data_IF_861963691406
#
_entry.id   IF_861963691406
#
_cell.length_a   1.000
_cell.length_b   1.000
_cell.length_c   1.000
_cell.angle_alpha   90.00
_cell.angle_beta   90.00
_cell.angle_gamma   90.00
#
_symmetry.space_group_name_H-M   'P 1'
#
loop_
_entity.id
_entity.type
_entity.pdbx_description
1 polymer ?
#
# COMPACT_ATOMS: atom_id res chain seq x y z
N UNK A 1 -5.27 -34.46 -1.47
CA UNK A 1 -5.85 -32.72 -1.62
C UNK A 1 -6.79 -33.03 -2.64
N UNK A 2 -8.25 -32.65 -2.44
CA UNK A 2 -8.84 -32.58 -4.18
C UNK A 2 -8.57 -31.48 -4.68
N UNK A 3 -8.41 -32.24 -5.95
CA UNK A 3 -8.46 -31.22 -7.10
C UNK A 3 -9.91 -29.87 -7.68
N UNK A 4 -10.78 -30.63 -7.12
CA UNK A 4 -12.05 -30.01 -7.37
C UNK A 4 -12.01 -28.50 -6.98
N UNK A 5 -12.58 -27.76 -7.63
CA UNK A 5 -12.67 -26.45 -6.96
C UNK A 5 -14.02 -26.10 -7.50
N UNK A 6 -14.70 -27.20 -7.24
CA UNK A 6 -16.48 -26.93 -8.23
C UNK A 6 -17.04 -25.88 -7.43
N UNK A 7 -17.02 -26.04 -5.41
CA UNK A 7 -17.37 -25.00 -4.43
C UNK A 7 -16.76 -23.78 -4.52
N UNK A 8 -16.12 -23.59 -5.39
CA UNK A 8 -15.49 -22.11 -5.61
C UNK A 8 -16.29 -21.13 -6.54
N UNK A 9 -16.79 -22.19 -8.09
CA UNK A 9 -18.02 -21.89 -8.96
C UNK A 9 -19.39 -21.38 -8.02
N UNK A 10 -19.71 -22.35 -7.57
CA UNK A 10 -20.74 -22.62 -6.74
C UNK A 10 -21.25 -20.91 -5.46
N UNK A 11 -20.15 -21.02 -5.36
CA UNK A 11 -19.83 -19.82 -3.94
C UNK A 11 -19.45 -18.53 -4.78
N UNK A 12 -19.38 -18.30 -5.54
CA UNK A 12 -19.29 -17.29 -7.02
C UNK A 12 -20.91 -17.19 -7.77
N UNK A 13 -21.69 -18.11 -7.86
CA UNK A 13 -22.66 -18.08 -8.49
C UNK A 13 -23.96 -17.17 -7.71
N UNK A 14 -23.91 -17.83 -5.91
CA UNK A 14 -24.55 -17.26 -5.29
C UNK A 14 -24.31 -15.71 -5.07
N UNK A 15 -22.91 -15.50 -4.76
CA UNK A 15 -22.68 -14.36 -4.55
C UNK A 15 -22.78 -13.54 -5.38
N UNK A 16 -23.16 -13.93 -6.47
CA UNK A 16 -23.19 -12.85 -8.37
C UNK A 16 -24.98 -12.52 -7.75
N UNK A 17 -25.66 -13.69 -7.67
CA UNK A 17 -27.29 -14.25 -7.72
C UNK A 17 -27.47 -12.72 -6.20
N UNK A 18 -27.02 -13.14 -5.14
CA UNK A 18 -27.07 -12.21 -4.10
C UNK A 18 -27.35 -10.86 -3.76
N UNK A 19 -25.80 -10.66 -5.06
CA UNK A 19 -25.41 -9.31 -5.34
C UNK A 19 -26.45 -8.78 -6.38
N UNK A 20 -26.95 -9.35 -7.38
CA UNK A 20 -27.91 -8.57 -8.19
C UNK A 20 -29.26 -8.69 -7.36
N UNK A 21 -29.22 -9.69 -6.98
CA UNK A 21 -30.78 -9.25 -5.73
C UNK A 21 -30.98 -8.20 -4.82
N UNK A 22 -29.81 -8.00 -4.27
CA UNK A 22 -29.60 -6.77 -3.34
C UNK A 22 -29.38 -5.68 -3.78
N UNK A 23 -28.82 -5.39 -5.35
CA UNK A 23 -28.54 -4.34 -5.99
C UNK A 23 -28.76 -4.49 -7.63
N UNK A 24 -30.16 -4.15 -7.97
CA UNK A 24 -30.08 -4.43 -9.13
C UNK A 24 -29.58 -3.83 -10.31
N UNK A 25 -29.00 -4.53 -11.35
CA UNK A 25 -28.58 -3.80 -12.33
C UNK A 25 -26.95 -3.63 -11.90
N UNK A 26 -26.31 -4.28 -10.67
CA UNK A 26 -24.95 -4.61 -10.40
C UNK A 26 -24.28 -4.26 -11.21
N UNK A 27 -24.47 -5.55 -12.05
CA UNK A 27 -22.91 -6.09 -13.01
C UNK A 27 -23.22 -5.00 -14.38
N UNK A 28 -24.55 -4.79 -14.57
CA UNK A 28 -25.08 -3.87 -15.89
C UNK A 28 -24.38 -2.74 -15.97
N UNK A 29 -24.09 -2.07 -14.68
CA UNK A 29 -23.43 -1.20 -14.19
C UNK A 29 -22.06 -0.96 -14.53
N UNK A 30 -21.33 -2.04 -13.68
CA UNK A 30 -19.92 -2.46 -13.83
C UNK A 30 -19.35 -2.54 -14.96
N UNK A 31 -20.38 -3.30 -16.54
CA UNK A 31 -19.96 -3.54 -17.77
C UNK A 31 -19.81 -1.58 -18.26
N UNK A 32 -20.24 -1.01 -17.96
CA UNK A 32 -20.39 0.31 -18.73
C UNK A 32 -19.46 1.25 -18.31
N UNK A 33 -19.17 1.27 -17.04
CA UNK A 33 -18.07 2.40 -15.73
C UNK A 33 -16.79 1.88 -15.37
N UNK A 34 -15.52 2.07 -16.31
CA UNK A 34 -14.45 1.97 -15.09
C UNK A 34 -13.95 3.76 -14.96
N UNK A 35 -14.51 3.73 -13.79
CA UNK A 35 -14.11 4.99 -13.45
C UNK A 35 -13.61 4.80 -11.98
N UNK A 36 -12.64 4.22 -11.55
CA UNK A 36 -12.27 4.34 -10.16
C UNK A 36 -11.56 5.97 -9.87
N UNK A 37 -11.50 6.71 -8.66
CA UNK A 37 -11.27 7.61 -7.85
C UNK A 37 -10.17 7.05 -7.17
N UNK A 38 -9.61 5.73 -7.01
CA UNK A 38 -8.30 5.37 -6.12
C UNK A 38 -7.47 4.82 -6.51
N UNK A 39 -6.24 4.54 -7.15
CA UNK A 39 -5.06 3.83 -6.73
C UNK A 39 -4.60 3.28 -5.09
N UNK A 40 -4.99 1.60 -4.97
CA UNK A 40 -4.43 1.30 -4.14
C UNK A 40 -3.49 0.26 -4.57
N UNK A 41 -1.95 0.83 -4.07
CA UNK A 41 -0.94 0.16 -4.20
C UNK A 41 -0.48 -0.37 -2.55
N UNK A 42 -0.99 -1.82 -2.53
CA UNK A 42 -0.61 -2.72 -1.70
C UNK A 42 0.27 -3.94 -1.34
N UNK A 43 0.15 -4.62 -0.04
CA UNK A 43 0.69 -6.13 0.22
C UNK A 43 -0.26 -6.89 -0.58
N UNK A 44 0.42 -7.54 -0.99
CA UNK A 44 -0.19 -9.54 -1.57
C UNK A 44 -0.57 -9.88 -0.95
N UNK A 45 -0.62 -9.70 0.75
CA UNK A 45 -0.62 -10.60 1.92
C UNK A 45 -2.50 -10.79 1.77
N UNK A 46 -3.26 -12.15 1.47
CA UNK A 46 -4.26 -12.45 1.84
C UNK A 46 -5.44 -11.62 2.69
N UNK A 47 -4.63 -11.19 3.58
CA UNK A 47 -5.68 -10.46 4.66
C UNK A 47 -5.89 -9.15 4.48
N UNK A 48 -4.97 -8.26 3.58
CA UNK A 48 -5.45 -6.94 3.04
C UNK A 48 -6.10 -7.03 1.88
N UNK A 49 -7.25 -6.69 1.71
CA UNK A 49 -8.29 -6.82 0.54
C UNK A 49 -8.94 -5.36 0.72
N UNK A 50 -8.01 -4.72 -0.89
CA UNK A 50 -8.28 -3.13 -0.79
C UNK A 50 -9.96 -2.87 -0.51
N UNK A 51 -10.52 -3.03 -1.61
CA UNK A 51 -12.43 -2.72 -1.25
C UNK A 51 -12.79 -3.38 0.22
N UNK A 52 -12.50 -4.38 0.49
CA UNK A 52 -13.42 -4.07 1.78
C UNK A 52 -13.02 -3.17 3.37
N UNK A 53 -11.80 -3.33 2.82
CA UNK A 53 -10.91 -2.24 4.14
C UNK A 53 -11.49 -1.08 3.82
N UNK A 54 -11.85 -0.50 2.50
CA UNK A 54 -12.26 0.93 2.16
C UNK A 54 -13.70 1.27 2.70
N UNK A 55 -14.07 -0.06 2.46
CA UNK A 55 -15.61 -0.06 2.26
C UNK A 55 -16.09 0.28 1.03
N UNK A 56 -15.37 0.17 -0.03
CA UNK A 56 -15.95 0.54 -1.51
C UNK A 56 -16.40 -0.82 -2.50
N UNK A 57 -16.87 -0.46 -3.38
CA UNK A 57 -17.49 -1.50 -4.19
C UNK A 57 -16.40 -1.89 -5.22
N UNK A 58 -16.66 -2.96 -5.59
CA UNK A 58 -15.74 -3.55 -7.26
C UNK A 58 -16.38 -2.58 -8.23
N UNK A 59 -15.31 -1.84 -8.75
CA UNK A 59 -15.30 -0.47 -9.99
C UNK A 59 -14.50 0.76 -9.35
N UNK A 60 -15.01 0.51 -8.01
CA UNK A 60 -14.34 1.94 -7.17
C UNK A 60 -12.72 2.33 -7.26
N UNK A 61 -12.26 1.02 -7.30
CA UNK A 61 -10.63 1.40 -6.49
C UNK A 61 -10.15 0.45 -7.72
N UNK A 62 -8.73 0.96 -8.62
CA UNK A 62 -7.79 0.22 -9.18
C UNK A 62 -6.45 -0.71 -8.18
N UNK A 63 -6.39 -1.63 -8.13
CA UNK A 63 -5.77 -2.42 -7.36
C UNK A 63 -4.35 -2.53 -7.84
N UNK A 64 -3.34 -2.45 -7.47
CA UNK A 64 -1.73 -2.96 -7.60
C UNK A 64 -1.48 -3.42 -6.30
N UNK A 65 -0.61 -5.09 -6.26
CA UNK A 65 -0.43 -5.82 -4.90
C UNK A 65 0.99 -6.60 -5.82
N UNK A 66 1.59 -6.21 -4.65
CA UNK A 66 3.14 -7.36 -4.49
C UNK A 66 3.63 -7.06 -3.18
N UNK A 67 4.67 -8.41 -2.87
CA UNK A 67 5.04 -8.72 -1.80
C UNK A 67 5.56 -7.46 -0.93
N UNK A 68 5.14 -6.92 -0.03
CA UNK A 68 5.84 -5.50 0.81
C UNK A 68 5.14 -4.28 0.09
N UNK A 69 3.96 -4.10 -0.38
CA UNK A 69 3.86 -2.80 -1.23
C UNK A 69 4.73 -1.84 -2.02
N UNK A 70 5.92 -2.66 -2.52
CA UNK A 70 6.95 -1.83 -3.09
C UNK A 70 7.19 -1.32 -4.24
N UNK A 71 7.33 -0.10 -4.56
CA UNK A 71 7.14 1.04 -5.12
C UNK A 71 8.75 0.63 -6.17
N UNK A 72 9.36 0.49 -7.11
CA UNK A 72 10.60 0.41 -7.88
C UNK A 72 10.79 1.10 -8.84
N UNK A 73 11.31 2.12 -8.92
CA UNK A 73 11.37 2.99 -10.37
C UNK A 73 11.80 2.57 -11.92
N UNK A 74 12.42 1.26 -11.49
CA UNK A 74 12.72 0.18 -12.57
C UNK A 74 11.34 -0.91 -12.71
N UNK A 75 10.34 -0.77 -12.21
CA UNK A 75 9.19 -1.96 -12.13
C UNK A 75 8.09 -1.84 -12.98
N UNK A 76 8.45 -1.78 -14.31
CA UNK A 76 7.77 -1.73 -14.92
C UNK A 76 6.07 -2.29 -15.48
N UNK A 77 6.17 -2.96 -14.31
CA UNK A 77 4.44 -3.39 -13.88
C UNK A 77 4.06 -2.34 -12.53
N UNK A 78 4.91 -1.86 -11.69
CA UNK A 78 4.13 -1.42 -11.10
C UNK A 78 3.89 0.52 -11.85
N UNK A 79 4.91 0.27 -12.41
CA UNK A 79 4.92 1.88 -13.33
C UNK A 79 3.76 1.90 -14.11
N UNK A 80 3.79 0.78 -15.46
CA UNK A 80 2.51 0.78 -16.01
C UNK A 80 0.91 0.62 -15.39
N UNK A 81 0.93 0.41 -13.73
CA UNK A 81 -0.36 0.33 -12.83
C UNK A 81 -0.55 1.89 -12.68
N UNK A 82 0.21 2.48 -12.71
CA UNK A 82 0.13 3.95 -12.12
C UNK A 82 -0.05 5.04 -13.44
N UNK A 83 0.87 4.82 -15.11
CA UNK A 83 0.19 5.10 -15.99
C UNK A 83 -0.85 4.77 -16.18
N UNK A 84 -1.41 4.07 -16.16
CA UNK A 84 -3.11 3.49 -16.60
C UNK A 84 -3.57 3.91 -15.77
N UNK A 85 -3.76 3.99 -14.60
CA UNK A 85 -4.60 4.56 -13.67
C UNK A 85 -4.49 6.42 -13.97
N UNK A 86 -3.46 7.21 -13.84
CA UNK A 86 -3.27 8.22 -14.37
C UNK A 86 -3.61 8.73 -15.48
N UNK A 87 -3.47 8.12 -16.44
CA UNK A 87 -3.63 8.37 -17.75
C UNK A 87 -4.79 7.87 -19.09
N UNK A 88 -5.06 6.77 -18.03
CA UNK A 88 -6.56 6.35 -18.90
C UNK A 88 -7.66 6.51 -18.11
N UNK A 89 -7.51 5.81 -16.34
CA UNK A 89 -8.87 5.98 -15.71
C UNK A 89 -8.80 7.36 -15.00
N UNK A 90 -8.03 8.21 -15.18
CA UNK A 90 -8.29 9.55 -14.65
C UNK A 90 -8.26 9.53 -13.06
N UNK A 91 -7.22 8.78 -12.18
CA UNK A 91 -7.49 8.61 -10.88
C UNK A 91 -7.00 9.66 -9.98
N UNK A 92 -7.46 10.21 -8.80
CA UNK A 92 -7.32 11.60 -8.24
C UNK A 92 -5.92 11.03 -7.23
N UNK A 93 -6.08 10.06 -6.62
CA UNK A 93 -6.40 9.33 -5.28
C UNK A 93 -5.12 8.43 -5.51
N UNK A 94 -3.58 8.53 -4.92
CA UNK A 94 -2.74 7.01 -4.68
C UNK A 94 -2.59 6.71 -3.93
N UNK A 95 -3.05 5.43 -3.02
CA UNK A 95 -2.74 4.82 -1.85
C UNK A 95 -1.52 3.94 -1.53
N UNK A 96 -0.34 4.51 -1.32
CA UNK A 96 0.44 3.38 -0.95
C UNK A 96 0.12 3.11 0.27
N UNK A 97 -0.86 1.42 0.79
CA UNK A 97 -1.05 1.01 1.73
C UNK A 97 0.19 -0.25 2.30
N UNK A 98 0.69 -0.22 3.08
CA UNK A 98 1.16 -1.40 4.18
C UNK A 98 0.39 -1.79 5.14
N UNK A 99 0.66 -2.59 6.03
CA UNK A 99 0.12 -3.30 6.81
C UNK A 99 1.03 -3.94 7.64
N UNK A 100 0.80 -4.09 9.38
CA UNK A 100 1.73 -4.18 10.28
C UNK A 100 1.48 -6.00 10.54
N UNK A 101 2.85 -6.90 10.63
CA UNK A 101 3.01 -8.02 10.93
C UNK A 101 3.27 -8.60 9.24
N UNK A 102 3.91 -7.83 8.11
CA UNK A 102 3.82 -8.49 6.87
C UNK A 102 5.21 -9.22 6.89
N UNK A 103 5.24 -10.44 6.55
CA UNK A 103 6.42 -11.45 6.02
C UNK A 103 7.54 -11.07 5.60
N UNK A 104 7.25 -10.14 4.58
CA UNK A 104 8.03 -9.37 3.43
C UNK A 104 8.79 -8.37 4.39
N UNK A 105 8.50 -7.83 5.34
CA UNK A 105 8.76 -6.76 6.36
C UNK A 105 10.11 -8.04 7.27
N UNK A 106 9.25 -8.42 7.51
CA UNK A 106 9.69 -9.39 8.69
C UNK A 106 11.11 -9.83 8.31
N UNK A 107 11.03 -10.27 6.90
CA UNK A 107 12.02 -11.25 6.09
C UNK A 107 13.55 -10.30 5.83
N UNK A 108 12.86 -9.14 5.49
CA UNK A 108 14.09 -8.03 5.51
C UNK A 108 14.41 -7.24 6.85
N UNK A 109 13.87 -7.57 7.74
CA UNK A 109 14.31 -6.84 9.07
C UNK A 109 15.34 -7.79 10.39
N UNK A 110 15.28 -9.15 9.58
CA UNK A 110 15.95 -10.48 10.27
C UNK A 110 16.89 -10.90 9.26
N UNK A 111 16.65 -10.23 8.20
CA UNK A 111 17.40 -10.80 6.87
C UNK A 111 17.76 -12.36 6.75
N UNK A 112 16.29 -12.76 6.99
CA UNK A 112 16.01 -14.53 6.52
C UNK A 112 16.33 -14.65 5.29
N UNK A 113 16.58 -15.66 4.71
CA UNK A 113 16.61 -16.22 3.22
C UNK A 113 15.54 -17.18 3.18
N UNK A 114 14.50 -16.53 1.95
CA UNK A 114 12.92 -17.15 1.39
C UNK A 114 13.13 -17.27 -0.29
N UNK A 115 14.47 -17.32 -0.60
CA UNK A 115 14.97 -17.97 -2.11
C UNK A 115 14.61 -16.75 -3.05
N UNK A 116 14.47 -16.80 -3.98
CA UNK A 116 14.08 -15.95 -5.39
C UNK A 116 13.28 -14.75 -4.64
N UNK A 117 12.22 -14.93 -3.63
CA UNK A 117 11.73 -13.03 -3.02
C UNK A 117 12.66 -12.67 -2.54
N UNK A 118 14.10 -12.66 -2.18
CA UNK A 118 15.21 -12.35 -1.48
C UNK A 118 15.54 -10.99 -2.24
N UNK A 119 15.92 -10.87 -3.50
CA UNK A 119 15.95 -10.26 -4.48
C UNK A 119 14.98 -9.02 -4.70
N UNK A 120 13.51 -9.26 -4.39
CA UNK A 120 12.72 -8.59 -3.63
C UNK A 120 12.78 -7.85 -2.84
N UNK A 121 12.99 -8.53 -1.82
CA UNK A 121 12.38 -7.89 -0.58
C UNK A 121 14.27 -6.80 -0.39
N UNK A 122 15.28 -7.18 -0.96
CA UNK A 122 16.61 -6.24 -0.73
C UNK A 122 15.67 -4.47 -0.50
N UNK A 123 14.78 -4.03 -1.40
CA UNK A 123 14.08 -2.88 -1.50
C UNK A 123 13.72 -2.55 -0.10
N UNK A 124 12.68 -3.66 0.38
CA UNK A 124 12.79 -3.40 2.04
C UNK A 124 14.12 -3.49 2.93
N UNK A 125 15.03 -3.91 2.55
CA UNK A 125 16.48 -3.95 3.60
C UNK A 125 16.80 -2.67 3.21
N UNK A 126 17.14 -1.89 1.49
CA UNK A 126 17.29 -0.60 1.30
C UNK A 126 16.51 0.65 2.59
N UNK A 127 15.66 0.62 2.86
CA UNK A 127 14.55 1.32 3.65
C UNK A 127 15.08 0.54 5.17
N UNK A 128 15.26 -0.36 5.50
CA UNK A 128 15.91 -0.54 6.88
C UNK A 128 17.49 0.09 6.90
N UNK A 129 18.06 0.07 5.95
CA UNK A 129 19.59 0.01 5.69
C UNK A 129 19.61 2.14 5.95
N UNK A 130 18.96 2.60 5.30
CA UNK A 130 18.39 4.09 5.12
C UNK A 130 18.36 4.83 6.43
N UNK A 131 17.46 4.00 7.44
CA UNK A 131 17.22 3.89 8.60
C UNK A 131 17.88 3.50 10.04
N UNK A 132 18.97 2.73 9.50
CA UNK A 132 19.46 1.90 10.37
C UNK A 132 19.40 1.92 11.87
N UNK A 133 20.74 3.22 11.97
CA UNK A 133 20.90 4.00 13.50
C UNK A 133 19.76 3.55 14.32
N UNK A 134 18.61 4.31 14.08
CA UNK A 134 17.22 4.36 14.60
C UNK A 134 16.46 3.27 14.60
N UNK A 135 16.56 2.47 13.66
CA UNK A 135 15.55 1.31 13.62
C UNK A 135 16.59 0.53 14.58
N UNK A 136 18.15 0.02 14.66
CA UNK A 136 18.55 -0.82 15.33
C UNK A 136 18.89 -0.74 17.11
N UNK A 137 18.31 1.38 17.15
CA UNK A 137 18.42 1.53 18.78
C UNK A 137 17.19 0.86 19.23
N UNK A 138 16.44 0.42 18.55
CA UNK A 138 14.98 -0.22 19.57
C UNK A 138 15.37 -1.24 19.58
N UNK A 139 15.12 -1.84 21.21
CA UNK A 139 15.20 -3.05 21.91
C UNK A 139 14.22 -4.08 21.69
N UNK A 140 12.90 -3.27 21.50
CA UNK A 140 11.48 -4.18 21.20
C UNK A 140 11.82 -4.22 20.01
N UNK A 141 11.19 -5.97 19.56
CA UNK A 141 11.24 -6.42 18.40
C UNK A 141 10.19 -6.09 17.69
N UNK A 142 8.89 -5.95 18.66
CA UNK A 142 7.31 -5.67 18.04
C UNK A 142 7.59 -4.06 16.95
N UNK A 143 8.31 -3.94 18.22
CA UNK A 143 8.02 -1.55 17.87
C UNK A 143 9.29 -1.15 16.69
N UNK A 144 10.43 -1.86 16.04
CA UNK A 144 11.17 -2.48 15.36
C UNK A 144 10.07 -2.83 14.02
N UNK A 145 9.86 -3.82 14.42
CA UNK A 145 8.92 -5.03 12.88
C UNK A 145 7.94 -3.26 12.36
N UNK A 146 7.29 -2.90 13.48
CA UNK A 146 5.97 -1.99 13.40
C UNK A 146 6.70 -0.84 12.58
N UNK A 147 7.72 -0.26 13.21
CA UNK A 147 8.97 0.82 12.37
C UNK A 147 9.02 0.87 11.28
N UNK A 148 9.39 -0.52 10.76
CA UNK A 148 10.05 -0.68 9.93
C UNK A 148 9.00 -1.16 8.14
N UNK A 149 7.51 -1.61 9.01
CA UNK A 149 6.41 -1.34 8.03
C UNK A 149 5.86 0.05 8.12
N UNK A 150 6.17 0.61 8.47
CA UNK A 150 5.69 2.22 8.40
C UNK A 150 6.92 3.30 7.61
N UNK A 151 7.89 3.04 7.83
CA UNK A 151 9.50 3.71 7.45
C UNK A 151 9.24 3.05 5.23
N UNK A 152 8.66 1.59 5.44
CA UNK A 152 8.56 1.46 3.87
C UNK A 152 7.35 1.96 3.65
N UNK A 153 5.86 2.42 4.12
CA UNK A 153 5.41 3.06 3.12
C UNK A 153 5.47 4.75 3.09
N UNK A 154 6.28 5.15 3.98
CA UNK A 154 6.99 6.53 3.58
C UNK A 154 7.85 6.17 2.27
N UNK A 155 8.75 5.53 2.47
CA UNK A 155 9.89 5.61 1.60
C UNK A 155 8.91 4.91 0.08
N UNK A 156 8.15 4.11 -0.02
CA UNK A 156 7.43 3.78 -0.88
C UNK A 156 6.25 4.90 -1.56
N UNK A 157 5.55 5.65 -1.04
CA UNK A 157 5.36 6.69 -1.25
C UNK A 157 6.29 7.85 -1.77
N UNK A 158 7.21 8.21 -1.21
CA UNK A 158 8.47 8.78 -1.69
C UNK A 158 8.76 8.63 -3.51
N UNK A 159 8.42 7.07 -3.69
CA UNK A 159 9.29 6.48 -4.75
C UNK A 159 7.93 6.97 -5.70
N UNK A 160 6.60 6.50 -5.20
CA UNK A 160 5.99 6.82 -6.29
C UNK A 160 5.68 8.01 -6.45
N UNK A 161 5.78 9.27 -5.81
CA UNK A 161 6.05 10.73 -5.98
C UNK A 161 7.19 11.19 -7.14
N UNK A 162 8.54 10.18 -6.25
CA UNK A 162 9.39 10.74 -7.92
C UNK A 162 9.60 10.00 -8.48
N UNK A 163 8.62 8.21 -9.24
CA UNK A 163 8.02 8.38 -10.55
C UNK A 163 7.99 9.51 -12.02
N UNK A 164 8.74 9.15 -12.97
CA UNK A 164 8.70 9.82 -14.27
C UNK A 164 6.80 10.21 -14.46
N UNK A 165 5.84 9.45 -14.14
CA UNK A 165 4.64 9.00 -14.41
C UNK A 165 3.78 10.31 -13.45
N UNK A 166 4.04 10.56 -12.43
CA UNK A 166 3.45 10.91 -11.82
C UNK A 166 3.99 12.44 -11.51
N UNK A 167 5.15 12.62 -11.77
CA UNK A 167 6.02 14.29 -11.81
C UNK A 167 5.31 14.48 -13.36
N UNK A 168 5.18 13.97 -14.32
CA UNK A 168 4.67 14.45 -15.66
C UNK A 168 3.14 15.05 -14.99
N UNK A 169 2.64 14.06 -14.52
CA UNK A 169 0.90 14.07 -14.39
C UNK A 169 1.00 15.73 -13.59
N UNK A 170 1.93 15.66 -12.56
CA UNK A 170 1.95 17.25 -11.75
C UNK A 170 2.11 18.27 -12.93
N UNK A 171 3.25 17.88 -13.87
CA UNK A 171 4.06 18.83 -14.46
C UNK A 171 2.80 19.67 -15.45
N UNK A 172 1.93 18.85 -15.87
CA UNK A 172 0.80 19.02 -16.94
C UNK A 172 -0.67 19.55 -16.10
N UNK A 173 -0.26 19.56 -14.56
CA UNK A 173 -1.65 20.39 -14.15
C UNK A 173 -2.47 19.55 -13.87
N UNK A 174 -2.54 18.16 -13.98
CA UNK A 174 -3.18 16.84 -13.41
C UNK A 174 -3.74 16.89 -12.16
N UNK A 175 -4.49 16.92 -11.08
CA UNK A 175 -4.89 16.74 -9.89
C UNK A 175 -4.43 15.13 -9.68
N UNK A 176 -3.78 14.93 -9.31
CA UNK A 176 -2.78 13.74 -8.15
C UNK A 176 -2.67 13.79 -7.07
N UNK A 177 -3.33 13.35 -5.84
CA UNK A 177 -2.59 13.03 -4.87
C UNK A 177 -2.10 11.68 -4.09
N UNK A 178 -0.75 12.19 -3.72
CA UNK A 178 -0.37 10.48 -2.79
C UNK A 178 -0.25 10.34 -1.69
N UNK A 179 -0.69 9.44 -1.03
CA UNK A 179 -1.05 9.11 0.50
C UNK A 179 -0.16 8.17 0.18
N UNK A 180 0.53 8.26 1.99
CA UNK A 180 0.60 7.06 2.65
C UNK A 180 0.08 5.99 4.34
N UNK A 181 -0.33 5.12 3.96
CA UNK A 181 -0.95 4.99 5.07
C UNK A 181 -0.73 3.13 5.27
N UNK A 182 -0.72 2.79 6.60
CA UNK A 182 -0.97 1.53 7.12
C UNK A 182 -2.06 1.18 7.88
N UNK A 183 -2.23 -0.50 7.36
CA UNK A 183 -2.94 -1.00 7.75
C UNK A 183 -2.85 -2.32 9.30
N UNK A 184 -3.84 -1.78 10.32
CA UNK A 184 -3.51 -2.52 11.25
C UNK A 184 -4.45 -4.05 11.29
N UNK A 185 -3.76 -5.19 11.17
CA UNK A 185 -4.45 -6.37 11.39
C UNK A 185 -5.39 -7.15 12.22
N UNK A 186 -4.80 -6.46 13.26
CA UNK A 186 -5.15 -6.59 15.20
C UNK A 186 -6.56 -5.54 15.08
N UNK A 187 -7.00 -4.95 14.62
CA UNK A 187 -8.08 -3.92 15.07
C UNK A 187 -8.69 -3.54 13.75
N UNK A 188 -8.27 -3.70 12.57
CA UNK A 188 -8.73 -3.65 11.02
C UNK A 188 -9.07 -2.26 10.67
N UNK A 189 -8.07 -1.37 11.38
CA UNK A 189 -8.42 0.19 10.92
C UNK A 189 -6.86 0.86 10.18
N UNK A 190 -7.24 1.74 9.40
CA UNK A 190 -5.85 2.18 8.60
C UNK A 190 -5.47 3.55 9.59
N UNK A 191 -4.42 3.59 9.43
CA UNK A 191 -3.72 4.98 9.91
C UNK A 191 -2.67 5.36 8.68
N UNK A 192 -3.60 6.61 9.35
CA UNK A 192 -2.42 8.10 8.30
C UNK A 192 -0.99 7.97 8.79
N UNK A 193 -0.08 8.11 7.87
CA UNK A 193 1.22 8.33 8.36
C UNK A 193 1.57 9.50 7.83
N UNK A 194 0.59 10.67 7.05
CA UNK A 194 0.68 11.86 7.03
C UNK A 194 1.62 12.73 6.01
N UNK A 195 1.57 11.45 5.63
CA UNK A 195 2.49 11.49 3.68
C UNK A 195 1.27 11.94 3.06
N UNK A 196 1.17 13.34 2.84
CA UNK A 196 -0.16 13.49 2.02
C UNK A 196 0.58 14.19 0.90
N UNK A 197 1.12 14.56 -0.67
CA UNK A 197 1.39 15.07 -1.27
C UNK A 197 0.77 15.00 -2.54
N UNK A 198 0.46 16.68 -2.94
CA UNK A 198 -0.77 17.09 -4.15
C UNK A 198 0.22 17.69 -5.64
N UNK A 199 1.82 17.86 -5.08
CA UNK A 199 2.56 18.23 -6.04
C UNK A 199 4.06 18.12 -5.99
N UNK A 200 4.69 18.37 -6.62
CA UNK A 200 6.14 18.01 -6.42
C UNK A 200 7.09 18.81 -5.71
N UNK A 201 6.14 20.06 -5.48
CA UNK A 201 6.93 21.13 -4.98
C UNK A 201 7.36 20.77 -3.01
N UNK A 202 5.73 20.03 -3.00
CA UNK A 202 5.72 19.59 -1.40
C UNK A 202 5.98 18.05 -1.04
N UNK A 203 6.91 17.48 -1.75
CA UNK A 203 7.62 16.08 -1.50
C UNK A 203 8.31 15.98 -0.59
N UNK A 204 9.50 16.70 -0.65
CA UNK A 204 10.43 16.94 0.57
C UNK A 204 10.18 16.99 1.71
N UNK A 205 9.01 18.19 2.16
CA UNK A 205 8.43 18.89 3.16
C UNK A 205 7.73 17.68 3.82
N UNK A 206 6.44 17.11 2.88
CA UNK A 206 5.55 16.00 3.43
C UNK A 206 6.73 15.04 3.83
N UNK A 207 7.78 14.26 3.37
CA UNK A 207 8.31 13.38 3.54
C UNK A 207 9.16 13.34 5.01
N UNK A 208 9.42 14.51 5.05
CA UNK A 208 10.20 14.79 6.12
C UNK A 208 9.39 15.37 7.70
N UNK A 209 8.69 16.13 7.46
CA UNK A 209 7.01 15.80 8.47
C UNK A 209 6.90 14.70 8.59
N UNK A 210 6.13 13.50 8.02
CA UNK A 210 5.76 12.35 8.16
C UNK A 210 6.52 11.43 8.69
N UNK A 211 8.27 11.97 8.27
CA UNK A 211 9.60 10.71 8.97
C UNK A 211 9.76 11.08 10.71
N UNK A 212 9.17 12.68 10.57
CA UNK A 212 9.90 13.28 11.90
C UNK A 212 8.98 12.89 12.68
N UNK A 213 7.28 12.69 12.57
CA UNK A 213 5.97 12.31 13.81
C UNK A 213 6.13 11.15 13.14
N UNK A 214 6.45 10.33 12.47
CA UNK A 214 6.92 8.86 12.98
C UNK A 214 7.58 8.09 14.07
N UNK A 215 8.93 9.13 13.79
CA UNK A 215 9.98 8.80 14.99
C UNK A 215 9.52 9.45 16.23
N UNK A 216 8.87 10.14 16.59
CA UNK A 216 8.53 11.13 17.58
C UNK A 216 7.35 10.24 18.48
N UNK A 217 6.37 9.96 17.56
CA UNK A 217 5.89 7.94 17.96
C UNK A 217 6.36 7.37 18.65
N UNK A 218 7.15 6.60 18.43
CA UNK A 218 7.80 5.29 18.09
C UNK A 218 8.65 6.06 19.46
N UNK A 219 9.39 6.82 19.35
CA UNK A 219 10.33 7.37 20.71
C UNK A 219 9.30 7.61 21.69
N UNK A 220 7.97 7.97 22.10
CA UNK A 220 7.82 8.70 22.86
C UNK A 220 6.73 6.79 23.70
N UNK A 221 6.83 6.21 22.57
CA UNK A 221 6.15 4.37 23.35
C UNK A 221 7.65 4.25 23.98
N UNK A 222 8.71 4.43 23.61
CA UNK A 222 9.82 3.81 23.69
C UNK A 222 10.21 4.02 25.39
N UNK A 223 10.13 5.82 25.61
CA UNK A 223 10.21 6.21 26.97
C UNK A 223 8.94 5.73 27.84
N UNK A 224 7.75 5.78 27.09
CA UNK A 224 6.73 6.09 28.32
C UNK A 224 5.94 4.07 28.71
N UNK A 225 6.33 3.17 27.87
CA UNK A 225 6.19 1.72 27.98
C UNK A 225 5.08 2.01 26.83
N UNK A 226 4.59 0.86 26.97
CA UNK A 226 2.95 0.08 26.24
C UNK A 226 1.95 1.42 26.56
N UNK A 227 0.45 1.71 26.34
CA UNK A 227 -0.44 1.91 26.51
C UNK A 227 -1.18 1.00 26.76
#
# INVERSE_FOLDING_TARGET
MSTDLSELFESNRRWAEETEQREPGFFTRLLKQQAPQYLWIGCADSRVPANEILGLLPGDVFVHRNVANVVVHSDLNALSVIQFALDMLKVRHIMVVGHYGCAGVVAALENRRIGLADNWIRHVQDVRNKHRPWIDGMEDAELRMKALCELNVLEQSLNVCETTVVQDAWARGQSVVVHGWVYGLHNGLLEDLRMTVANAAEVAAAYGLALGALKQRHDAIRKNGRP
#
